data_IF_618703313498
#
_entry.id   IF_618703313498
#
_cell.length_a   1.000
_cell.length_b   1.000
_cell.length_c   1.000
_cell.angle_alpha   90.00
_cell.angle_beta   90.00
_cell.angle_gamma   90.00
#
_symmetry.space_group_name_H-M   'P 1'
#
loop_
_entity.id
_entity.type
_entity.pdbx_description
1 polymer ?
2 non-polymer ?
3 non-polymer ?
4 water ?
#
# COMPACT_ATOMS: atom_id res chain seq x y z
N UNK A 40 9.28 -8.42 23.70
CA UNK A 40 9.93 -7.62 24.81
C UNK A 40 9.41 -6.18 25.01
N UNK A 41 9.39 -5.37 23.95
CA UNK A 41 8.82 -4.01 24.06
C UNK A 41 7.30 -4.14 24.05
N UNK A 42 6.63 -3.69 25.10
CA UNK A 42 5.15 -3.79 25.20
C UNK A 42 4.46 -2.69 24.39
N UNK A 43 3.44 -3.07 23.62
CA UNK A 43 2.68 -2.16 22.76
C UNK A 43 1.28 -1.86 23.30
N UNK A 44 1.04 -0.61 23.68
CA UNK A 44 -0.31 -0.20 24.11
C UNK A 44 -0.90 0.87 23.18
N UNK A 45 -2.13 0.63 22.70
CA UNK A 45 -2.83 1.63 21.89
C UNK A 45 -3.67 2.58 22.75
N UNK A 46 -3.55 3.88 22.48
CA UNK A 46 -4.39 4.93 23.06
C UNK A 46 -5.52 5.24 22.04
N UNK A 47 -6.76 4.88 22.36
CA UNK A 47 -7.87 5.03 21.39
C UNK A 47 -8.92 5.99 21.94
N UNK A 48 -9.53 6.78 21.07
CA UNK A 48 -10.63 7.65 21.48
C UNK A 48 -11.08 8.59 20.38
N UNK A 49 -12.23 9.22 20.56
CA UNK A 49 -12.76 10.17 19.57
C UNK A 49 -11.79 11.34 19.36
N UNK A 50 -11.94 12.07 18.25
CA UNK A 50 -11.16 13.29 17.96
C UNK A 50 -11.23 14.17 19.20
N UNK A 51 -10.10 14.70 19.66
CA UNK A 51 -10.04 15.54 20.86
C UNK A 51 -10.54 14.90 22.19
N UNK A 52 -10.58 13.57 22.27
CA UNK A 52 -10.77 12.88 23.54
C UNK A 52 -9.69 13.35 24.53
N UNK A 53 -8.47 13.56 24.03
CA UNK A 53 -7.36 14.04 24.88
C UNK A 53 -6.21 13.05 24.82
N UNK A 54 -6.02 12.44 23.64
CA UNK A 54 -4.99 11.41 23.45
C UNK A 54 -3.58 11.99 23.48
N UNK A 55 -3.36 13.07 22.73
CA UNK A 55 -2.04 13.68 22.64
C UNK A 55 -1.53 14.25 23.97
N UNK A 56 -2.44 14.64 24.84
CA UNK A 56 -2.06 15.25 26.12
C UNK A 56 -1.78 14.16 27.16
N UNK A 57 -2.68 13.18 27.25
CA UNK A 57 -2.44 12.02 28.10
C UNK A 57 -1.13 11.33 27.68
N UNK A 58 -0.92 11.08 26.40
CA UNK A 58 0.31 10.40 25.99
C UNK A 58 1.59 11.24 26.25
N UNK A 59 1.53 12.55 26.02
CA UNK A 59 2.63 13.48 26.39
C UNK A 59 2.89 13.45 27.90
N UNK A 60 1.80 13.40 28.66
CA UNK A 60 1.88 13.31 30.11
C UNK A 60 2.53 11.98 30.53
N UNK A 61 2.00 10.86 30.07
CA UNK A 61 2.61 9.55 30.37
C UNK A 61 4.11 9.45 30.09
N UNK A 62 4.55 9.85 28.88
CA UNK A 62 5.99 9.72 28.54
C UNK A 62 6.95 10.47 29.48
N UNK A 63 6.46 11.46 30.21
CA UNK A 63 7.34 12.16 31.14
C UNK A 63 7.66 11.33 32.38
N UNK A 64 6.81 10.35 32.64
CA UNK A 64 6.80 9.68 33.93
C UNK A 64 7.83 8.57 34.06
N UNK A 65 8.35 8.09 32.93
CA UNK A 65 9.23 6.93 32.95
C UNK A 65 10.15 6.73 31.74
N UNK A 66 11.37 6.25 31.99
CA UNK A 66 12.33 5.96 30.93
C UNK A 66 12.02 4.58 30.31
N UNK A 67 11.20 3.79 30.97
CA UNK A 67 10.68 2.62 30.34
C UNK A 67 9.51 2.98 29.39
N UNK A 68 9.07 4.23 29.40
CA UNK A 68 7.84 4.63 28.71
C UNK A 68 8.08 5.50 27.47
N UNK A 69 7.75 4.97 26.30
CA UNK A 69 7.93 5.66 25.04
C UNK A 69 6.65 5.73 24.17
N UNK A 70 6.64 6.60 23.16
CA UNK A 70 5.41 6.98 22.46
C UNK A 70 5.57 6.98 20.94
N UNK A 71 4.50 6.69 20.18
CA UNK A 71 4.47 6.94 18.74
C UNK A 71 3.26 7.80 18.41
N UNK A 72 3.50 9.09 18.10
CA UNK A 72 2.37 9.98 17.87
C UNK A 72 1.70 9.65 16.53
N UNK A 73 0.47 10.09 16.38
CA UNK A 73 -0.27 9.81 15.16
C UNK A 73 0.27 10.68 14.02
N UNK A 74 0.65 10.04 12.91
CA UNK A 74 0.97 10.76 11.67
C UNK A 74 -0.03 11.84 11.28
N UNK A 75 -1.32 11.55 11.40
CA UNK A 75 -2.33 12.51 10.99
C UNK A 75 -2.27 13.76 11.84
N UNK A 76 -2.21 13.56 13.16
CA UNK A 76 -2.13 14.65 14.11
C UNK A 76 -0.85 15.46 13.87
N UNK A 77 0.18 14.83 13.35
CA UNK A 77 1.39 15.58 13.05
C UNK A 77 1.16 16.47 11.83
N UNK A 78 0.46 15.96 10.81
CA UNK A 78 0.18 16.74 9.58
C UNK A 78 -0.63 18.02 9.82
N UNK A 79 -1.34 18.11 10.94
CA UNK A 79 -2.14 19.32 11.22
C UNK A 79 -1.28 20.49 11.72
N UNK A 80 -0.29 20.16 12.56
CA UNK A 80 0.74 21.11 13.04
C UNK A 80 0.32 22.59 12.97
N UNK A 92 10.60 17.67 4.95
CA UNK A 92 10.07 16.30 5.02
C UNK A 92 9.01 16.01 3.93
N UNK A 93 9.33 15.14 2.98
CA UNK A 93 8.36 14.85 1.90
C UNK A 93 7.05 14.18 2.41
N UNK A 94 7.14 13.25 3.37
CA UNK A 94 5.93 12.68 3.93
C UNK A 94 5.06 13.78 4.52
N UNK A 95 5.68 14.72 5.23
CA UNK A 95 4.91 15.85 5.76
C UNK A 95 4.44 16.79 4.65
N UNK A 96 5.22 16.91 3.57
CA UNK A 96 4.76 17.61 2.37
C UNK A 96 3.52 16.95 1.77
N UNK A 97 3.58 15.63 1.52
CA UNK A 97 2.43 14.83 1.10
C UNK A 97 1.25 14.85 2.07
N UNK A 98 1.56 14.90 3.36
CA UNK A 98 0.53 14.72 4.38
C UNK A 98 -0.34 15.96 4.52
N UNK A 99 0.27 17.15 4.60
CA UNK A 99 -0.50 18.41 4.59
C UNK A 99 -1.50 18.49 3.42
N UNK A 100 -1.00 18.22 2.21
CA UNK A 100 -1.82 18.39 1.02
C UNK A 100 -3.03 17.48 0.94
N UNK A 101 -2.85 16.18 1.18
CA UNK A 101 -3.96 15.23 1.09
C UNK A 101 -5.01 15.37 2.21
N UNK A 102 -4.54 15.70 3.42
CA UNK A 102 -5.44 16.17 4.48
C UNK A 102 -6.23 17.40 4.01
N UNK A 103 -5.51 18.39 3.47
CA UNK A 103 -6.18 19.59 2.97
C UNK A 103 -7.19 19.23 1.86
N UNK A 104 -6.78 18.30 0.98
CA UNK A 104 -7.62 17.77 -0.12
C UNK A 104 -8.84 17.03 0.47
N UNK A 105 -8.60 16.28 1.53
CA UNK A 105 -9.63 15.45 2.14
C UNK A 105 -10.72 16.25 2.83
N UNK A 106 -10.36 17.42 3.35
CA UNK A 106 -11.39 18.38 3.80
C UNK A 106 -12.29 18.87 2.66
N UNK A 107 -11.69 19.24 1.53
CA UNK A 107 -12.45 19.85 0.45
C UNK A 107 -13.39 18.90 -0.26
N UNK A 108 -13.00 17.63 -0.38
CA UNK A 108 -13.77 16.69 -1.18
C UNK A 108 -13.63 15.26 -0.65
N UNK A 109 -14.15 15.01 0.57
CA UNK A 109 -13.87 13.72 1.18
C UNK A 109 -14.19 12.54 0.25
N UNK A 110 -15.11 12.76 -0.68
CA UNK A 110 -15.60 11.70 -1.52
C UNK A 110 -14.57 11.27 -2.58
N UNK A 111 -13.80 12.22 -3.08
CA UNK A 111 -12.64 11.97 -3.94
C UNK A 111 -11.37 11.46 -3.24
N UNK A 112 -11.08 11.94 -2.02
CA UNK A 112 -9.74 11.74 -1.41
C UNK A 112 -9.58 10.72 -0.29
N UNK A 113 -10.67 10.11 0.16
CA UNK A 113 -10.66 9.18 1.29
C UNK A 113 -9.88 7.90 1.08
N UNK A 114 -9.97 7.28 -0.10
CA UNK A 114 -9.10 6.12 -0.35
C UNK A 114 -7.62 6.50 -0.18
N UNK A 115 -7.23 7.61 -0.78
CA UNK A 115 -5.82 7.97 -0.87
C UNK A 115 -5.32 8.37 0.52
N UNK A 116 -6.17 9.09 1.27
CA UNK A 116 -5.87 9.52 2.63
C UNK A 116 -5.75 8.35 3.58
N UNK A 117 -6.75 7.48 3.57
CA UNK A 117 -6.77 6.29 4.41
C UNK A 117 -5.63 5.31 4.19
N UNK A 118 -5.22 5.14 2.93
CA UNK A 118 -4.04 4.31 2.55
C UNK A 118 -2.76 4.97 3.06
N UNK A 119 -2.62 6.28 2.84
CA UNK A 119 -1.39 6.97 3.23
C UNK A 119 -1.17 7.19 4.75
N UNK A 120 -2.24 7.61 5.44
CA UNK A 120 -2.33 7.61 6.91
C UNK A 120 -1.88 6.30 7.55
N UNK A 121 -2.45 5.19 7.07
CA UNK A 121 -2.12 3.88 7.61
C UNK A 121 -0.67 3.46 7.28
N UNK A 122 -0.26 3.64 6.03
CA UNK A 122 1.14 3.40 5.63
C UNK A 122 2.10 4.15 6.53
N UNK A 123 1.90 5.45 6.72
CA UNK A 123 2.73 6.32 7.61
C UNK A 123 2.75 5.87 9.06
N UNK A 124 1.64 5.35 9.56
CA UNK A 124 1.61 4.86 10.95
C UNK A 124 2.47 3.60 11.09
N UNK A 125 2.27 2.63 10.22
CA UNK A 125 3.01 1.40 10.26
C UNK A 125 4.50 1.71 10.31
N UNK A 126 5.00 2.40 9.29
CA UNK A 126 6.43 2.65 9.25
C UNK A 126 6.88 3.35 10.51
N UNK A 127 6.07 4.29 11.01
CA UNK A 127 6.42 5.07 12.20
C UNK A 127 6.32 4.29 13.52
N UNK A 128 5.45 3.28 13.58
CA UNK A 128 5.46 2.33 14.69
C UNK A 128 6.66 1.38 14.60
N UNK A 129 6.98 0.93 13.38
CA UNK A 129 8.17 0.11 13.18
C UNK A 129 9.47 0.83 13.62
N UNK A 130 9.74 2.02 13.08
CA UNK A 130 10.94 2.72 13.48
C UNK A 130 11.14 2.73 15.01
N UNK A 131 10.07 2.99 15.79
CA UNK A 131 10.17 3.02 17.26
C UNK A 131 10.49 1.63 17.80
N UNK A 132 9.73 0.65 17.34
CA UNK A 132 9.86 -0.72 17.74
C UNK A 132 11.25 -1.29 17.49
N UNK A 133 11.83 -0.94 16.35
CA UNK A 133 13.16 -1.42 15.98
C UNK A 133 14.32 -0.74 16.71
N UNK A 134 14.05 0.39 17.34
CA UNK A 134 15.12 1.19 17.90
C UNK A 134 14.94 1.47 19.36
N UNK A 135 13.84 2.17 19.69
CA UNK A 135 13.56 2.61 21.04
C UNK A 135 13.53 1.47 22.06
N UNK A 136 13.80 1.81 23.32
CA UNK A 136 13.69 0.92 24.49
C UNK A 136 14.52 -0.38 24.47
N UNK A 137 15.56 -0.43 23.64
CA UNK A 137 16.29 -1.69 23.42
C UNK A 137 16.56 -2.37 24.75
N UNK A 138 17.30 -1.71 25.64
CA UNK A 138 17.12 -2.00 27.07
C UNK A 138 16.78 -0.79 27.96
N UNK A 139 15.47 -0.66 28.15
CA UNK A 139 14.91 -0.15 29.38
C UNK A 139 14.72 -1.44 30.13
N UNK A 140 14.37 -1.36 31.40
CA UNK A 140 14.10 -2.60 32.14
C UNK A 140 12.73 -3.16 31.81
N UNK A 141 11.75 -2.27 31.65
CA UNK A 141 10.35 -2.68 31.48
C UNK A 141 9.70 -1.79 30.41
N UNK A 142 10.18 -1.93 29.16
CA UNK A 142 9.85 -1.02 28.07
C UNK A 142 8.35 -1.03 27.74
N UNK A 143 7.74 0.13 27.59
CA UNK A 143 6.36 0.17 27.08
C UNK A 143 6.27 1.28 26.07
N UNK A 144 5.76 0.95 24.88
CA UNK A 144 5.48 1.95 23.84
C UNK A 144 3.96 2.22 23.73
N UNK A 145 3.58 3.49 23.86
CA UNK A 145 2.19 3.89 23.71
C UNK A 145 1.98 4.46 22.31
N UNK A 146 1.21 3.73 21.49
CA UNK A 146 0.76 4.15 20.16
C UNK A 146 -0.39 5.16 20.23
N UNK A 147 -0.28 6.27 19.52
CA UNK A 147 -1.43 7.17 19.42
C UNK A 147 -2.30 6.59 18.33
N UNK A 148 -3.38 5.93 18.75
CA UNK A 148 -4.19 5.14 17.85
C UNK A 148 -3.36 4.06 17.15
N UNK A 149 -4.03 3.27 16.32
CA UNK A 149 -3.49 2.02 15.79
C UNK A 149 -4.00 1.78 14.36
N UNK A 150 -3.42 0.78 13.70
CA UNK A 150 -3.91 0.36 12.38
C UNK A 150 -5.33 -0.17 12.48
N UNK A 151 -5.76 -0.46 13.70
CA UNK A 151 -7.12 -0.96 13.92
C UNK A 151 -8.15 0.14 13.92
N UNK A 152 -7.83 1.31 14.50
CA UNK A 152 -8.74 2.44 14.36
C UNK A 152 -8.71 3.06 12.96
N UNK A 153 -7.54 3.08 12.34
CA UNK A 153 -7.40 3.48 10.93
C UNK A 153 -8.51 2.84 10.11
N UNK A 154 -8.59 1.51 10.21
CA UNK A 154 -9.57 0.72 9.51
C UNK A 154 -11.03 0.75 10.04
N UNK A 155 -11.24 0.55 11.35
CA UNK A 155 -12.57 0.20 11.87
C UNK A 155 -13.31 1.38 12.49
N UNK A 156 -12.64 2.52 12.58
CA UNK A 156 -13.32 3.76 12.95
C UNK A 156 -13.38 4.62 11.71
N UNK A 157 -12.21 5.14 11.31
CA UNK A 157 -12.16 6.15 10.26
C UNK A 157 -12.50 5.71 8.84
N UNK A 158 -12.05 4.53 8.41
CA UNK A 158 -12.26 4.10 7.02
C UNK A 158 -13.67 3.52 6.84
N UNK A 159 -14.04 2.62 7.76
CA UNK A 159 -15.41 2.10 7.93
C UNK A 159 -16.46 3.20 7.94
N UNK A 160 -16.18 4.28 8.68
CA UNK A 160 -17.04 5.48 8.71
C UNK A 160 -17.05 6.26 7.42
N UNK A 161 -15.87 6.44 6.82
CA UNK A 161 -15.77 7.17 5.55
C UNK A 161 -16.55 6.52 4.41
N UNK A 162 -16.57 5.18 4.42
CA UNK A 162 -17.27 4.40 3.44
C UNK A 162 -18.79 4.40 3.69
N UNK A 163 -19.20 4.09 4.92
CA UNK A 163 -20.63 4.14 5.36
C UNK A 163 -21.32 5.45 5.02
N UNK A 164 -20.57 6.55 5.14
CA UNK A 164 -21.02 7.89 4.80
C UNK A 164 -20.80 8.21 3.31
N UNK A 165 -20.31 7.24 2.55
CA UNK A 165 -20.22 7.30 1.05
C UNK A 165 -19.13 8.15 0.45
N UNK A 166 -18.10 8.40 1.24
CA UNK A 166 -16.90 9.05 0.73
C UNK A 166 -15.92 8.06 0.07
N UNK A 167 -15.97 6.78 0.44
CA UNK A 167 -15.41 5.73 -0.39
C UNK A 167 -16.56 4.96 -1.01
N UNK A 168 -16.49 4.71 -2.31
CA UNK A 168 -17.42 3.77 -2.92
C UNK A 168 -17.03 2.35 -2.48
N UNK A 169 -17.78 1.37 -2.96
CA UNK A 169 -17.69 0.00 -2.47
C UNK A 169 -16.35 -0.63 -2.82
N UNK A 170 -15.84 -0.33 -4.01
CA UNK A 170 -14.62 -0.97 -4.55
C UNK A 170 -13.37 -0.50 -3.81
N UNK A 171 -13.26 0.82 -3.58
CA UNK A 171 -12.19 1.41 -2.78
C UNK A 171 -12.10 0.76 -1.43
N UNK A 172 -13.24 0.64 -0.78
CA UNK A 172 -13.31 0.09 0.55
C UNK A 172 -12.90 -1.39 0.54
N UNK A 173 -13.22 -2.14 -0.51
CA UNK A 173 -12.79 -3.54 -0.57
C UNK A 173 -11.26 -3.69 -0.86
N UNK A 174 -10.76 -2.84 -1.74
CA UNK A 174 -9.33 -2.70 -2.03
C UNK A 174 -8.53 -2.30 -0.78
N UNK A 175 -9.03 -1.32 -0.04
CA UNK A 175 -8.38 -0.87 1.16
C UNK A 175 -8.36 -1.99 2.18
N UNK A 176 -9.47 -2.71 2.29
CA UNK A 176 -9.53 -3.80 3.21
C UNK A 176 -8.55 -4.91 2.84
N UNK A 177 -8.44 -5.19 1.53
CA UNK A 177 -7.43 -6.13 1.02
C UNK A 177 -5.97 -5.61 1.23
N UNK A 178 -5.75 -4.32 0.97
CA UNK A 178 -4.48 -3.64 1.20
C UNK A 178 -4.09 -3.80 2.68
N UNK A 179 -5.09 -3.61 3.55
CA UNK A 179 -4.87 -3.52 4.99
C UNK A 179 -4.51 -4.87 5.57
N UNK A 180 -5.21 -5.93 5.13
CA UNK A 180 -4.82 -7.31 5.49
C UNK A 180 -3.39 -7.66 5.17
N UNK A 181 -2.92 -7.24 4.01
CA UNK A 181 -1.64 -7.72 3.47
C UNK A 181 -0.50 -6.83 3.93
N UNK A 182 -0.73 -5.52 3.91
CA UNK A 182 0.22 -4.58 4.46
C UNK A 182 0.50 -4.87 5.94
N UNK A 183 -0.50 -5.26 6.70
CA UNK A 183 -0.28 -5.56 8.10
C UNK A 183 0.35 -6.93 8.37
N UNK A 184 -0.08 -7.95 7.61
CA UNK A 184 0.55 -9.28 7.72
C UNK A 184 2.03 -9.39 7.28
N UNK A 185 2.41 -8.70 6.21
CA UNK A 185 3.81 -8.73 5.73
C UNK A 185 4.75 -7.84 6.50
N UNK A 186 4.33 -6.61 6.75
CA UNK A 186 5.19 -5.64 7.41
C UNK A 186 4.86 -5.34 8.88
N UNK A 187 3.59 -5.41 9.28
CA UNK A 187 3.17 -4.87 10.58
C UNK A 187 2.99 -5.88 11.70
N UNK A 188 3.39 -7.12 11.41
CA UNK A 188 3.24 -8.23 12.33
C UNK A 188 3.66 -7.98 13.78
N UNK A 189 4.88 -7.49 13.96
CA UNK A 189 5.45 -7.25 15.27
C UNK A 189 4.85 -6.02 15.95
N UNK A 190 3.85 -5.41 15.32
CA UNK A 190 3.20 -4.27 15.91
C UNK A 190 2.04 -4.72 16.78
N UNK A 191 1.68 -6.00 16.69
CA UNK A 191 0.54 -6.58 17.44
C UNK A 191 0.42 -6.11 18.90
N UNK A 192 -0.81 -5.78 19.31
CA UNK A 192 -1.04 -5.02 20.56
C UNK A 192 -1.16 -5.87 21.81
N UNK A 193 -0.48 -5.45 22.88
CA UNK A 193 -0.57 -6.17 24.17
C UNK A 193 -1.83 -5.74 24.92
N UNK A 194 -2.27 -4.50 24.67
CA UNK A 194 -3.58 -4.06 25.15
C UNK A 194 -3.99 -2.70 24.65
N UNK A 195 -5.18 -2.27 25.05
CA UNK A 195 -5.70 -0.97 24.64
C UNK A 195 -6.21 -0.08 25.78
N UNK A 196 -5.82 1.20 25.74
CA UNK A 196 -6.36 2.21 26.62
C UNK A 196 -7.35 3.03 25.83
N UNK A 197 -8.62 2.82 26.14
CA UNK A 197 -9.69 3.50 25.48
C UNK A 197 -10.06 4.70 26.33
N UNK A 198 -9.72 5.89 25.83
CA UNK A 198 -10.12 7.17 26.41
C UNK A 198 -11.49 7.64 25.93
N UNK A 199 -12.51 7.04 26.52
CA UNK A 199 -13.91 7.36 26.34
C UNK A 199 -14.29 8.72 26.95
N UNK A 200 -14.99 9.56 26.16
CA UNK A 200 -15.38 10.94 26.60
C UNK A 200 -16.84 11.31 26.24
N UNK A 201 -17.07 12.55 25.78
CA UNK A 201 -18.28 12.84 24.98
C UNK A 201 -18.11 13.96 23.94
N UNK A 202 -18.98 13.96 22.92
CA UNK A 202 -19.02 14.86 21.78
C UNK A 202 -18.75 16.37 22.04
N UNK A 203 -19.51 17.02 22.91
CA UNK A 203 -19.40 18.48 23.09
C UNK A 203 -18.01 18.89 23.61
N UNK A 204 -17.50 18.10 24.56
CA UNK A 204 -16.14 18.22 25.10
C UNK A 204 -15.11 18.44 23.95
N UNK A 205 -15.10 17.49 23.03
CA UNK A 205 -14.27 17.52 21.85
C UNK A 205 -14.43 18.77 20.98
N UNK A 206 -15.67 19.24 20.79
CA UNK A 206 -15.89 20.42 19.97
C UNK A 206 -15.24 21.61 20.66
N UNK A 207 -15.62 21.81 21.92
CA UNK A 207 -14.91 22.71 22.83
C UNK A 207 -13.37 22.55 22.75
N UNK A 208 -12.87 21.31 22.73
CA UNK A 208 -11.41 21.11 22.72
C UNK A 208 -10.75 21.40 21.38
N UNK A 209 -11.48 21.10 20.29
CA UNK A 209 -11.11 21.54 18.94
C UNK A 209 -11.00 23.05 18.94
N UNK A 210 -11.99 23.73 19.51
CA UNK A 210 -11.93 25.18 19.59
C UNK A 210 -10.71 25.66 20.39
N UNK A 211 -10.53 25.15 21.61
CA UNK A 211 -9.34 25.49 22.41
C UNK A 211 -8.02 25.38 21.59
N UNK A 212 -7.81 24.26 20.90
CA UNK A 212 -6.62 24.05 20.05
C UNK A 212 -6.49 25.09 18.93
N UNK A 213 -7.63 25.52 18.37
CA UNK A 213 -7.70 26.67 17.46
C UNK A 213 -7.55 26.28 16.00
N UNK A 214 -7.63 24.97 15.77
CA UNK A 214 -7.35 24.37 14.46
C UNK A 214 -8.40 24.77 13.42
N UNK A 215 -8.03 25.74 12.59
CA UNK A 215 -8.99 26.34 11.68
C UNK A 215 -9.64 25.38 10.67
N UNK A 216 -8.95 24.28 10.32
CA UNK A 216 -9.59 23.21 9.52
C UNK A 216 -10.74 22.45 10.20
N UNK A 217 -10.56 22.09 11.47
CA UNK A 217 -11.52 21.21 12.19
C UNK A 217 -12.67 21.92 12.89
N UNK A 218 -12.43 23.16 13.32
CA UNK A 218 -13.45 23.98 14.02
C UNK A 218 -14.87 23.82 13.45
N UNK A 219 -14.93 23.41 12.19
CA UNK A 219 -16.18 22.88 11.61
C UNK A 219 -16.51 21.54 12.23
N UNK A 220 -15.98 20.46 11.63
CA UNK A 220 -16.35 19.06 11.95
C UNK A 220 -17.75 19.00 12.62
N UNK A 221 -18.76 18.50 11.89
CA UNK A 221 -20.13 18.54 12.43
C UNK A 221 -20.24 17.81 13.75
N UNK A 222 -20.81 18.46 14.77
CA UNK A 222 -21.01 17.79 16.05
C UNK A 222 -21.61 16.41 15.79
N UNK A 223 -22.32 16.32 14.66
CA UNK A 223 -22.90 15.10 14.11
C UNK A 223 -21.84 14.11 13.61
N UNK A 224 -20.80 14.63 12.94
CA UNK A 224 -19.61 13.82 12.61
C UNK A 224 -18.80 13.48 13.86
N UNK A 225 -18.69 14.40 14.83
CA UNK A 225 -18.07 14.02 16.11
C UNK A 225 -18.95 12.99 16.76
N UNK A 226 -20.26 13.11 16.55
CA UNK A 226 -21.23 12.16 17.11
C UNK A 226 -21.19 10.73 16.54
N UNK A 227 -20.88 10.53 15.26
CA UNK A 227 -20.72 9.13 14.72
C UNK A 227 -19.38 8.46 15.05
N UNK A 228 -18.30 9.25 15.04
CA UNK A 228 -16.98 8.67 15.38
C UNK A 228 -17.13 8.18 16.80
N UNK A 229 -17.76 9.01 17.63
CA UNK A 229 -18.07 8.66 19.01
C UNK A 229 -18.78 7.31 19.19
N UNK A 230 -19.76 7.04 18.32
CA UNK A 230 -20.59 5.84 18.40
C UNK A 230 -19.86 4.54 18.02
N UNK A 231 -18.97 4.60 17.03
CA UNK A 231 -18.25 3.39 16.57
C UNK A 231 -17.17 2.81 17.52
N UNK A 232 -16.55 3.66 18.35
CA UNK A 232 -15.65 3.26 19.45
C UNK A 232 -16.32 2.41 20.52
N UNK A 233 -17.57 2.70 20.87
CA UNK A 233 -18.25 1.89 21.89
C UNK A 233 -18.33 0.43 21.44
N UNK A 234 -18.73 0.26 20.20
CA UNK A 234 -19.02 -1.04 19.64
C UNK A 234 -17.76 -1.91 19.61
N UNK A 235 -16.68 -1.36 19.06
CA UNK A 235 -15.40 -2.04 19.07
C UNK A 235 -14.90 -2.20 20.51
N UNK A 236 -14.88 -1.10 21.26
CA UNK A 236 -14.23 -1.17 22.57
C UNK A 236 -15.19 -1.30 23.78
N UNK A 237 -16.16 -0.38 23.89
CA UNK A 237 -17.03 -0.34 25.07
C UNK A 237 -17.88 -1.59 25.24
N UNK A 238 -18.78 -1.90 24.28
CA UNK A 238 -19.57 -3.17 24.32
C UNK A 238 -18.81 -4.42 23.90
N UNK A 239 -17.61 -4.25 23.37
CA UNK A 239 -16.81 -5.35 22.75
C UNK A 239 -17.56 -6.27 21.76
N UNK A 240 -18.41 -5.70 20.89
CA UNK A 240 -19.15 -6.51 19.89
C UNK A 240 -18.40 -6.74 18.58
N UNK A 241 -17.85 -5.66 17.98
CA UNK A 241 -17.14 -5.68 16.68
C UNK A 241 -16.04 -6.75 16.64
N UNK A 242 -16.30 -7.80 15.87
CA UNK A 242 -15.24 -8.75 15.54
C UNK A 242 -14.56 -8.26 14.27
N UNK A 243 -13.26 -8.04 14.41
CA UNK A 243 -12.41 -7.52 13.37
C UNK A 243 -11.90 -8.69 12.53
N UNK A 244 -10.92 -8.45 11.66
CA UNK A 244 -10.34 -9.51 10.85
C UNK A 244 -9.21 -10.18 11.61
N UNK A 245 -8.76 -9.54 12.69
CA UNK A 245 -7.66 -10.04 13.49
C UNK A 245 -8.22 -10.62 14.79
N UNK A 246 -8.24 -11.96 14.89
CA UNK A 246 -8.87 -12.73 15.98
C UNK A 246 -8.39 -12.42 17.39
N UNK A 247 -7.08 -12.29 17.55
CA UNK A 247 -6.45 -12.10 18.86
C UNK A 247 -7.06 -10.98 19.72
N UNK A 248 -7.36 -9.82 19.11
CA UNK A 248 -7.91 -8.65 19.82
C UNK A 248 -9.11 -8.99 20.70
N UNK A 249 -9.93 -9.93 20.25
CA UNK A 249 -11.07 -10.38 21.01
C UNK A 249 -10.64 -10.71 22.45
N UNK A 250 -9.53 -11.45 22.58
CA UNK A 250 -8.88 -11.70 23.86
C UNK A 250 -8.31 -10.41 24.45
N UNK A 251 -7.49 -9.73 23.65
CA UNK A 251 -6.77 -8.51 24.05
C UNK A 251 -7.43 -7.63 25.14
N UNK A 252 -6.75 -7.49 26.29
CA UNK A 252 -7.29 -6.75 27.43
C UNK A 252 -7.40 -5.27 27.15
N UNK A 253 -8.49 -4.68 27.60
CA UNK A 253 -8.82 -3.31 27.33
C UNK A 253 -9.09 -2.63 28.64
N UNK A 254 -8.49 -1.45 28.80
CA UNK A 254 -8.82 -0.56 29.92
C UNK A 254 -9.55 0.62 29.35
N UNK A 255 -10.60 1.04 30.04
CA UNK A 255 -11.36 2.16 29.60
C UNK A 255 -11.52 3.18 30.68
N UNK A 256 -11.15 4.40 30.37
CA UNK A 256 -11.16 5.49 31.30
C UNK A 256 -12.10 6.57 30.79
N UNK A 257 -12.91 7.10 31.71
CA UNK A 257 -13.73 8.28 31.49
C UNK A 257 -12.82 9.49 31.58
N UNK A 258 -12.74 10.33 30.52
CA UNK A 258 -11.91 11.58 30.60
C UNK A 258 -12.54 12.93 30.20
N UNK A 259 -13.84 13.10 30.49
CA UNK A 259 -14.53 14.38 30.16
C UNK A 259 -13.93 15.60 30.86
N UNK A 260 -13.51 15.39 32.10
CA UNK A 260 -12.96 16.41 32.99
C UNK A 260 -11.49 16.79 32.69
N UNK A 261 -11.19 18.09 32.81
CA UNK A 261 -9.88 18.63 32.51
C UNK A 261 -8.85 17.92 33.38
N UNK A 262 -7.78 17.40 32.78
CA UNK A 262 -6.88 16.51 33.52
C UNK A 262 -5.43 16.91 33.48
N UNK A 263 -5.11 17.91 32.64
CA UNK A 263 -3.71 18.31 32.44
C UNK A 263 -3.07 18.83 33.74
N UNK A 264 -3.85 18.84 34.82
CA UNK A 264 -3.32 19.15 36.15
C UNK A 264 -3.48 17.93 37.03
N UNK A 265 -4.61 17.27 36.92
CA UNK A 265 -4.97 16.18 37.82
C UNK A 265 -5.26 14.87 37.07
N UNK A 266 -4.31 13.94 37.14
CA UNK A 266 -4.41 12.68 36.38
C UNK A 266 -3.84 11.50 37.13
N UNK A 267 -3.51 11.72 38.40
CA UNK A 267 -2.81 10.70 39.16
C UNK A 267 -3.66 9.46 39.22
N UNK A 268 -4.97 9.67 39.32
CA UNK A 268 -5.92 8.57 39.26
C UNK A 268 -5.93 7.97 37.85
N UNK A 269 -5.80 8.80 36.82
CA UNK A 269 -5.75 8.26 35.44
C UNK A 269 -4.50 7.37 35.29
N UNK A 270 -3.36 7.83 35.81
CA UNK A 270 -2.07 7.09 35.75
C UNK A 270 -1.97 5.86 36.68
N UNK A 271 -2.52 5.94 37.90
CA UNK A 271 -2.63 4.76 38.76
C UNK A 271 -3.30 3.57 38.07
N UNK A 272 -4.27 3.82 37.20
CA UNK A 272 -4.99 2.72 36.55
C UNK A 272 -4.24 2.17 35.32
N UNK A 273 -3.57 3.05 34.58
CA UNK A 273 -2.56 2.60 33.64
C UNK A 273 -1.56 1.63 34.28
N UNK A 274 -0.86 2.08 35.35
CA UNK A 274 0.24 1.30 35.94
C UNK A 274 -0.27 -0.05 36.38
N UNK A 275 -1.47 -0.04 36.92
CA UNK A 275 -2.08 -1.25 37.44
C UNK A 275 -2.50 -2.16 36.27
N UNK A 276 -2.91 -1.55 35.17
CA UNK A 276 -3.28 -2.26 33.95
C UNK A 276 -2.04 -2.88 33.33
N UNK A 277 -0.97 -2.09 33.21
CA UNK A 277 0.30 -2.56 32.63
C UNK A 277 0.93 -3.74 33.37
N UNK A 278 0.70 -3.83 34.69
CA UNK A 278 1.29 -4.90 35.50
C UNK A 278 0.51 -6.21 35.40
N UNK A 279 -0.79 -6.12 35.12
CA UNK A 279 -1.57 -7.32 34.78
C UNK A 279 -1.35 -7.78 33.34
N UNK A 280 -0.23 -7.36 32.75
CA UNK A 280 0.07 -7.64 31.33
C UNK A 280 1.36 -8.45 31.13
N UNK B 40 17.81 -19.72 -4.60
CA UNK B 40 18.71 -20.02 -5.74
C UNK B 40 17.94 -19.88 -7.04
N UNK B 41 16.68 -19.44 -6.93
CA UNK B 41 15.83 -19.25 -8.12
C UNK B 41 16.24 -17.98 -8.89
N UNK B 42 16.52 -18.10 -10.19
CA UNK B 42 16.66 -16.91 -11.04
C UNK B 42 15.28 -16.31 -11.30
N UNK B 43 15.18 -14.99 -11.18
CA UNK B 43 13.93 -14.31 -11.41
C UNK B 43 14.12 -13.34 -12.55
N UNK B 44 13.34 -13.53 -13.62
CA UNK B 44 13.54 -12.82 -14.87
C UNK B 44 12.20 -12.20 -15.30
N UNK B 45 12.22 -10.88 -15.47
CA UNK B 45 11.07 -10.12 -15.93
C UNK B 45 11.13 -9.97 -17.44
N UNK B 46 9.99 -10.18 -18.08
CA UNK B 46 9.80 -10.07 -19.50
C UNK B 46 8.97 -8.78 -19.66
N UNK B 47 9.56 -7.80 -20.35
CA UNK B 47 8.90 -6.50 -20.50
C UNK B 47 8.38 -6.28 -21.92
N UNK B 48 7.46 -5.32 -22.09
CA UNK B 48 6.94 -4.97 -23.42
C UNK B 48 5.55 -4.36 -23.50
N UNK B 49 5.29 -3.68 -24.61
CA UNK B 49 4.07 -2.91 -24.79
C UNK B 49 2.81 -3.77 -24.76
N UNK B 50 1.66 -3.11 -24.69
CA UNK B 50 0.37 -3.81 -24.69
C UNK B 50 0.23 -4.61 -26.01
N UNK B 51 -0.19 -5.86 -25.87
CA UNK B 51 -0.36 -6.78 -26.98
C UNK B 51 0.90 -6.95 -27.88
N UNK B 52 2.09 -6.82 -27.28
CA UNK B 52 3.36 -7.12 -27.94
C UNK B 52 3.64 -8.64 -27.97
N UNK B 53 3.07 -9.41 -27.05
CA UNK B 53 3.29 -10.86 -27.10
C UNK B 53 3.95 -11.46 -25.88
N UNK B 54 4.14 -10.64 -24.85
CA UNK B 54 4.73 -11.08 -23.57
C UNK B 54 4.11 -12.38 -23.09
N UNK B 55 2.78 -12.40 -22.98
CA UNK B 55 2.04 -13.58 -22.56
C UNK B 55 2.22 -14.75 -23.54
N UNK B 56 2.26 -14.43 -24.84
CA UNK B 56 2.53 -15.42 -25.90
C UNK B 56 3.83 -16.16 -25.58
N UNK B 57 4.88 -15.38 -25.43
CA UNK B 57 6.23 -15.80 -25.12
C UNK B 57 6.26 -16.62 -23.82
N UNK B 58 5.72 -16.09 -22.73
CA UNK B 58 5.80 -16.82 -21.45
C UNK B 58 5.03 -18.13 -21.50
N UNK B 59 3.97 -18.19 -22.30
CA UNK B 59 3.18 -19.43 -22.48
C UNK B 59 3.96 -20.50 -23.21
N UNK B 60 4.82 -20.06 -24.12
CA UNK B 60 5.74 -20.92 -24.85
C UNK B 60 6.86 -21.40 -23.92
N UNK B 61 7.53 -20.46 -23.26
CA UNK B 61 8.66 -20.79 -22.37
C UNK B 61 8.30 -21.78 -21.28
N UNK B 62 7.07 -21.73 -20.78
CA UNK B 62 6.71 -22.55 -19.63
C UNK B 62 6.76 -24.05 -19.96
N UNK B 63 6.39 -24.39 -21.19
CA UNK B 63 6.31 -25.77 -21.66
C UNK B 63 7.61 -26.34 -22.24
N UNK B 64 8.65 -25.52 -22.35
CA UNK B 64 9.91 -25.99 -22.90
C UNK B 64 10.75 -26.63 -21.84
N UNK B 65 10.61 -26.15 -20.61
CA UNK B 65 11.26 -26.80 -19.51
C UNK B 65 10.32 -27.02 -18.33
N UNK B 66 10.46 -28.15 -17.64
CA UNK B 66 9.73 -28.34 -16.40
C UNK B 66 10.39 -27.58 -15.26
N UNK B 67 11.63 -27.12 -15.47
CA UNK B 67 12.27 -26.20 -14.55
C UNK B 67 11.89 -24.72 -14.78
N UNK B 68 11.07 -24.42 -15.78
CA UNK B 68 10.59 -23.03 -15.98
C UNK B 68 9.11 -22.82 -15.60
N UNK B 69 8.84 -21.82 -14.77
CA UNK B 69 7.47 -21.41 -14.53
C UNK B 69 7.25 -19.93 -14.84
N UNK B 70 5.97 -19.59 -15.04
CA UNK B 70 5.50 -18.26 -15.40
C UNK B 70 4.62 -17.62 -14.29
N UNK B 71 4.84 -16.33 -13.98
CA UNK B 71 3.86 -15.54 -13.20
C UNK B 71 3.15 -14.52 -14.12
N UNK B 72 1.87 -14.81 -14.46
CA UNK B 72 1.17 -13.85 -15.28
C UNK B 72 0.96 -12.56 -14.50
N UNK B 73 0.90 -11.45 -15.21
CA UNK B 73 0.62 -10.15 -14.56
C UNK B 73 -0.88 -10.01 -14.19
N UNK B 74 -1.19 -9.57 -12.97
CA UNK B 74 -2.61 -9.54 -12.57
C UNK B 74 -3.55 -8.71 -13.44
N UNK B 75 -3.17 -7.50 -13.85
CA UNK B 75 -4.04 -6.71 -14.69
C UNK B 75 -4.58 -7.51 -15.88
N UNK B 76 -3.81 -8.50 -16.33
CA UNK B 76 -4.26 -9.38 -17.40
C UNK B 76 -5.49 -10.22 -16.96
N UNK B 77 -5.34 -11.00 -15.90
CA UNK B 77 -6.48 -11.77 -15.35
C UNK B 77 -7.68 -10.87 -15.07
N UNK B 78 -7.40 -9.64 -14.63
CA UNK B 78 -8.47 -8.66 -14.50
C UNK B 78 -9.11 -8.36 -15.85
N UNK B 79 -8.28 -8.21 -16.91
CA UNK B 79 -8.77 -7.77 -18.24
C UNK B 79 -9.58 -8.87 -18.91
N UNK B 91 -14.22 -16.58 -9.62
CA UNK B 91 -14.27 -15.13 -9.40
C UNK B 91 -13.88 -14.73 -7.98
N UNK B 92 -12.58 -14.56 -7.74
CA UNK B 92 -12.10 -14.15 -6.42
C UNK B 92 -12.25 -12.64 -6.18
N UNK B 93 -11.82 -12.20 -5.01
CA UNK B 93 -12.04 -10.82 -4.59
C UNK B 93 -11.06 -9.86 -5.27
N UNK B 94 -9.97 -10.41 -5.77
CA UNK B 94 -8.99 -9.60 -6.49
C UNK B 94 -9.53 -9.24 -7.90
N UNK B 95 -10.20 -10.20 -8.51
CA UNK B 95 -10.76 -10.04 -9.87
C UNK B 95 -11.89 -9.00 -10.01
N UNK B 96 -12.92 -9.13 -9.18
CA UNK B 96 -14.08 -8.22 -9.22
C UNK B 96 -13.63 -6.80 -8.98
N UNK B 97 -12.78 -6.64 -7.97
CA UNK B 97 -12.10 -5.40 -7.64
C UNK B 97 -11.24 -4.84 -8.76
N UNK B 98 -10.41 -5.70 -9.32
CA UNK B 98 -9.58 -5.31 -10.44
C UNK B 98 -10.48 -5.27 -11.66
N UNK B 99 -11.48 -6.16 -11.70
CA UNK B 99 -12.55 -6.09 -12.71
C UNK B 99 -13.23 -4.74 -12.64
N UNK B 100 -13.44 -4.28 -11.42
CA UNK B 100 -14.08 -3.00 -11.25
C UNK B 100 -13.14 -1.88 -11.46
N UNK B 101 -11.98 -1.93 -10.79
CA UNK B 101 -11.05 -0.81 -10.94
C UNK B 101 -10.58 -0.61 -12.39
N UNK B 102 -10.55 -1.68 -13.19
CA UNK B 102 -10.04 -1.55 -14.58
C UNK B 102 -11.03 -0.82 -15.50
N UNK B 103 -12.32 -1.12 -15.33
CA UNK B 103 -13.36 -0.49 -16.10
C UNK B 103 -13.51 0.98 -15.69
N UNK B 104 -13.34 1.21 -14.38
CA UNK B 104 -13.43 2.56 -13.82
C UNK B 104 -12.27 3.44 -14.26
N UNK B 105 -11.10 2.83 -14.38
CA UNK B 105 -9.92 3.49 -14.91
C UNK B 105 -10.14 3.83 -16.39
N UNK B 106 -10.54 2.84 -17.19
CA UNK B 106 -10.88 3.05 -18.59
C UNK B 106 -11.88 4.20 -18.71
N UNK B 107 -12.99 4.04 -17.98
CA UNK B 107 -14.09 5.01 -17.95
C UNK B 107 -13.65 6.41 -17.55
N UNK B 108 -12.69 6.54 -16.60
CA UNK B 108 -12.16 7.87 -16.20
C UNK B 108 -10.80 7.88 -15.47
N UNK B 109 -9.68 7.97 -16.21
CA UNK B 109 -8.31 7.79 -15.67
C UNK B 109 -7.83 8.77 -14.57
N UNK B 110 -8.17 10.04 -14.64
CA UNK B 110 -7.58 10.94 -13.69
C UNK B 110 -8.32 10.94 -12.35
N UNK B 111 -9.47 10.27 -12.27
CA UNK B 111 -10.10 9.92 -11.01
C UNK B 111 -9.46 8.65 -10.38
N UNK B 112 -9.15 7.66 -11.23
CA UNK B 112 -8.86 6.28 -10.78
C UNK B 112 -7.44 5.74 -10.92
N UNK B 113 -6.52 6.55 -11.44
CA UNK B 113 -5.16 6.05 -11.74
C UNK B 113 -4.32 5.63 -10.52
N UNK B 114 -4.26 6.49 -9.49
CA UNK B 114 -3.57 6.17 -8.24
C UNK B 114 -4.08 4.82 -7.72
N UNK B 115 -5.40 4.74 -7.58
CA UNK B 115 -6.07 3.58 -6.99
C UNK B 115 -5.75 2.34 -7.77
N UNK B 116 -5.87 2.45 -9.09
CA UNK B 116 -5.58 1.37 -10.00
C UNK B 116 -4.12 0.97 -9.91
N UNK B 117 -3.22 1.96 -10.03
CA UNK B 117 -1.77 1.71 -9.88
C UNK B 117 -1.38 1.03 -8.59
N UNK B 118 -1.93 1.51 -7.46
CA UNK B 118 -1.57 0.88 -6.16
C UNK B 118 -2.08 -0.54 -6.08
N UNK B 119 -3.26 -0.79 -6.65
CA UNK B 119 -3.81 -2.15 -6.64
C UNK B 119 -3.07 -3.12 -7.58
N UNK B 120 -2.73 -2.66 -8.78
CA UNK B 120 -1.97 -3.44 -9.75
C UNK B 120 -0.67 -3.94 -9.14
N UNK B 121 0.01 -3.06 -8.42
CA UNK B 121 1.31 -3.40 -7.86
C UNK B 121 1.25 -4.31 -6.63
N UNK B 122 0.36 -4.04 -5.68
CA UNK B 122 0.20 -4.92 -4.54
C UNK B 122 -0.17 -6.34 -5.02
N UNK B 123 -1.18 -6.44 -5.88
CA UNK B 123 -1.56 -7.68 -6.57
C UNK B 123 -0.39 -8.35 -7.30
N UNK B 124 0.49 -7.58 -7.96
CA UNK B 124 1.73 -8.14 -8.50
C UNK B 124 2.69 -8.60 -7.40
N UNK B 125 2.84 -7.79 -6.37
CA UNK B 125 3.78 -8.19 -5.31
C UNK B 125 3.31 -9.47 -4.60
N UNK B 126 1.98 -9.64 -4.47
CA UNK B 126 1.39 -10.88 -3.93
C UNK B 126 1.40 -12.10 -4.83
N UNK B 127 1.26 -11.95 -6.15
CA UNK B 127 1.36 -13.14 -7.03
C UNK B 127 2.81 -13.64 -7.12
N UNK B 128 3.75 -12.72 -7.28
CA UNK B 128 5.16 -13.09 -7.32
C UNK B 128 5.68 -13.71 -6.01
N UNK B 129 5.30 -13.15 -4.86
CA UNK B 129 5.61 -13.82 -3.57
C UNK B 129 5.05 -15.23 -3.50
N UNK B 130 3.86 -15.43 -4.05
CA UNK B 130 3.18 -16.73 -4.00
C UNK B 130 3.59 -17.76 -5.09
N UNK B 131 4.32 -17.32 -6.10
CA UNK B 131 4.97 -18.25 -7.02
C UNK B 131 6.31 -18.76 -6.49
N UNK B 132 7.11 -17.86 -5.92
CA UNK B 132 8.41 -18.21 -5.37
C UNK B 132 8.29 -19.15 -4.18
N UNK B 133 7.15 -19.06 -3.49
CA UNK B 133 6.98 -19.81 -2.25
C UNK B 133 6.17 -21.04 -2.44
N UNK B 134 5.68 -21.21 -3.66
CA UNK B 134 4.89 -22.35 -4.10
C UNK B 134 5.60 -23.12 -5.20
N UNK B 135 5.64 -22.56 -6.42
CA UNK B 135 6.18 -23.26 -7.61
C UNK B 135 7.60 -23.82 -7.43
N UNK B 136 7.90 -24.87 -8.18
CA UNK B 136 9.30 -25.21 -8.47
C UNK B 136 10.14 -25.74 -7.31
N UNK B 137 9.58 -26.46 -6.35
CA UNK B 137 10.45 -26.84 -5.23
C UNK B 137 11.54 -27.85 -5.64
N UNK B 138 12.75 -27.64 -5.10
CA UNK B 138 14.03 -28.15 -5.66
C UNK B 138 14.14 -28.59 -7.13
N UNK B 139 14.03 -27.64 -8.06
CA UNK B 139 14.54 -27.81 -9.41
C UNK B 139 16.06 -27.65 -9.28
N UNK B 140 16.81 -28.26 -10.20
CA UNK B 140 18.26 -28.09 -10.21
C UNK B 140 18.55 -26.69 -10.67
N UNK B 141 17.94 -26.33 -11.81
CA UNK B 141 18.10 -25.02 -12.43
C UNK B 141 16.74 -24.29 -12.51
N UNK B 142 16.24 -23.75 -11.36
CA UNK B 142 14.93 -23.08 -11.38
C UNK B 142 14.97 -21.65 -11.93
N UNK B 143 14.02 -21.34 -12.80
CA UNK B 143 13.96 -20.01 -13.35
C UNK B 143 12.51 -19.62 -13.19
N UNK B 144 12.26 -18.42 -12.69
CA UNK B 144 10.92 -17.89 -12.62
C UNK B 144 10.83 -16.71 -13.59
N UNK B 145 9.90 -16.81 -14.53
CA UNK B 145 9.62 -15.74 -15.46
C UNK B 145 8.44 -14.91 -14.99
N UNK B 146 8.69 -13.64 -14.70
CA UNK B 146 7.62 -12.69 -14.40
C UNK B 146 7.09 -11.96 -15.64
N UNK B 147 5.77 -11.98 -15.85
CA UNK B 147 5.18 -11.13 -16.87
C UNK B 147 5.16 -9.71 -16.34
N UNK B 148 6.16 -8.92 -16.77
CA UNK B 148 6.44 -7.57 -16.26
C UNK B 148 6.90 -7.49 -14.78
N UNK B 149 7.19 -6.29 -14.27
CA UNK B 149 7.76 -6.16 -12.92
C UNK B 149 7.21 -4.99 -12.13
N UNK B 150 7.67 -4.86 -10.89
CA UNK B 150 7.26 -3.70 -10.08
C UNK B 150 7.85 -2.41 -10.61
N UNK B 151 8.85 -2.53 -11.45
CA UNK B 151 9.45 -1.34 -12.02
C UNK B 151 8.73 -0.92 -13.29
N UNK B 152 8.12 -1.84 -14.03
CA UNK B 152 7.18 -1.41 -15.08
C UNK B 152 5.94 -0.74 -14.52
N UNK B 153 5.48 -1.22 -13.37
CA UNK B 153 4.36 -0.60 -12.69
C UNK B 153 4.57 0.91 -12.49
N UNK B 154 5.75 1.26 -11.99
CA UNK B 154 6.13 2.59 -11.60
C UNK B 154 6.82 3.40 -12.72
N UNK B 155 7.93 2.89 -13.24
CA UNK B 155 8.82 3.66 -14.13
C UNK B 155 8.32 3.78 -15.55
N UNK B 156 7.22 3.09 -15.83
CA UNK B 156 6.64 3.05 -17.17
C UNK B 156 5.16 3.43 -17.10
N UNK B 157 4.40 2.72 -16.27
CA UNK B 157 2.97 2.99 -16.22
C UNK B 157 2.62 4.12 -15.25
N UNK B 158 2.95 3.99 -13.98
CA UNK B 158 2.67 5.03 -13.02
C UNK B 158 3.24 6.38 -13.55
N UNK B 159 4.54 6.42 -13.81
CA UNK B 159 5.21 7.54 -14.46
C UNK B 159 4.41 8.17 -15.63
N UNK B 160 4.08 7.36 -16.64
CA UNK B 160 3.29 7.83 -17.78
C UNK B 160 1.98 8.53 -17.38
N UNK B 161 1.27 8.00 -16.38
CA UNK B 161 0.02 8.64 -15.97
C UNK B 161 0.32 9.97 -15.31
N UNK B 162 1.40 10.03 -14.52
CA UNK B 162 1.83 11.27 -13.95
C UNK B 162 2.15 12.28 -15.04
N UNK B 163 2.84 11.84 -16.07
CA UNK B 163 3.21 12.73 -17.18
C UNK B 163 2.00 13.00 -18.10
N UNK B 164 0.98 12.14 -18.05
CA UNK B 164 -0.23 12.38 -18.85
C UNK B 164 -1.18 13.23 -18.06
N UNK B 165 -0.71 13.74 -16.91
CA UNK B 165 -1.52 14.52 -15.97
C UNK B 165 -2.79 13.80 -15.48
N UNK B 166 -2.75 12.48 -15.49
CA UNK B 166 -3.83 11.63 -14.96
C UNK B 166 -3.61 11.41 -13.44
N UNK B 167 -2.45 11.82 -12.94
CA UNK B 167 -2.22 11.91 -11.49
C UNK B 167 -1.46 13.20 -11.21
N UNK B 168 -1.84 13.88 -10.10
CA UNK B 168 -1.12 15.09 -9.59
C UNK B 168 0.14 14.73 -8.80
N UNK B 169 0.96 15.74 -8.46
CA UNK B 169 2.22 15.56 -7.72
C UNK B 169 2.08 14.84 -6.37
N UNK B 170 1.03 15.15 -5.63
CA UNK B 170 0.73 14.49 -4.36
C UNK B 170 0.41 13.03 -4.65
N UNK B 171 -0.50 12.75 -5.60
CA UNK B 171 -0.76 11.36 -5.97
C UNK B 171 0.46 10.60 -6.46
N UNK B 172 1.38 11.26 -7.18
CA UNK B 172 2.60 10.62 -7.69
C UNK B 172 3.68 10.45 -6.61
N UNK B 173 3.85 11.45 -5.74
CA UNK B 173 4.85 11.35 -4.64
C UNK B 173 4.42 10.33 -3.56
N UNK B 174 3.12 10.27 -3.30
CA UNK B 174 2.55 9.29 -2.40
C UNK B 174 2.79 7.89 -2.97
N UNK B 175 2.51 7.70 -4.26
CA UNK B 175 2.65 6.39 -4.85
C UNK B 175 4.11 5.98 -4.78
N UNK B 176 5.02 6.91 -5.07
CA UNK B 176 6.43 6.59 -5.01
C UNK B 176 6.85 6.26 -3.60
N UNK B 177 6.44 7.09 -2.63
CA UNK B 177 6.70 6.80 -1.23
C UNK B 177 6.26 5.35 -0.91
N UNK B 178 4.97 5.06 -1.05
CA UNK B 178 4.45 3.70 -0.88
C UNK B 178 5.33 2.63 -1.59
N UNK B 179 5.67 2.87 -2.87
CA UNK B 179 6.42 1.94 -3.72
C UNK B 179 7.82 1.73 -3.18
N UNK B 180 8.53 2.83 -2.91
CA UNK B 180 9.94 2.83 -2.53
C UNK B 180 10.26 2.30 -1.14
N UNK B 181 9.44 2.64 -0.15
CA UNK B 181 9.65 2.16 1.23
C UNK B 181 9.40 0.66 1.33
N UNK B 182 8.48 0.18 0.50
CA UNK B 182 8.06 -1.21 0.48
C UNK B 182 9.05 -2.05 -0.33
N UNK B 183 9.42 -1.57 -1.50
CA UNK B 183 10.40 -2.26 -2.30
C UNK B 183 11.81 -2.17 -1.73
N UNK B 184 11.90 -1.61 -0.51
CA UNK B 184 13.13 -1.66 0.28
C UNK B 184 12.94 -2.52 1.51
N UNK B 185 11.76 -3.12 1.65
CA UNK B 185 11.46 -4.01 2.76
C UNK B 185 11.89 -5.43 2.44
N UNK B 186 11.71 -5.83 1.19
CA UNK B 186 12.00 -7.20 0.75
C UNK B 186 13.47 -7.39 0.38
N UNK B 187 14.12 -6.29 -0.01
CA UNK B 187 15.57 -6.18 -0.24
C UNK B 187 16.34 -7.41 -0.69
N UNK B 188 15.96 -7.96 -1.84
CA UNK B 188 16.62 -9.13 -2.49
C UNK B 188 15.74 -10.35 -2.69
N UNK B 189 14.44 -10.24 -2.41
CA UNK B 189 13.61 -11.41 -2.63
C UNK B 189 13.10 -11.35 -4.04
N UNK B 190 12.44 -10.23 -4.34
CA UNK B 190 11.83 -10.02 -5.64
C UNK B 190 12.83 -9.48 -6.63
N UNK B 191 13.99 -9.08 -6.14
CA UNK B 191 15.07 -8.56 -6.95
C UNK B 191 15.36 -9.40 -8.20
N UNK B 192 15.44 -8.72 -9.35
CA UNK B 192 15.55 -9.39 -10.65
C UNK B 192 16.95 -9.92 -10.88
N UNK B 193 17.02 -11.06 -11.57
CA UNK B 193 18.30 -11.56 -12.09
C UNK B 193 18.59 -11.12 -13.52
N UNK B 194 17.52 -10.88 -14.27
CA UNK B 194 17.68 -10.43 -15.64
C UNK B 194 16.39 -9.85 -16.13
N UNK B 195 16.48 -9.13 -17.25
CA UNK B 195 15.34 -8.55 -17.92
C UNK B 195 15.41 -8.99 -19.37
N UNK B 196 14.27 -9.45 -19.89
CA UNK B 196 14.08 -9.71 -21.31
C UNK B 196 13.03 -8.73 -21.83
N UNK B 197 13.36 -7.99 -22.90
CA UNK B 197 12.51 -6.95 -23.52
C UNK B 197 12.00 -7.44 -24.85
N UNK B 198 10.71 -7.82 -24.94
CA UNK B 198 10.11 -8.11 -26.23
C UNK B 198 9.92 -6.77 -26.93
N UNK B 199 10.58 -6.59 -28.07
CA UNK B 199 10.48 -5.31 -28.76
C UNK B 199 9.57 -5.33 -29.98
N UNK B 200 8.44 -4.65 -29.85
CA UNK B 200 7.60 -4.32 -30.99
C UNK B 200 7.51 -2.79 -31.27
N UNK B 201 7.04 -2.45 -32.48
CA UNK B 201 6.69 -1.08 -32.81
C UNK B 201 5.33 -0.79 -32.19
N UNK B 202 5.11 0.47 -31.79
CA UNK B 202 3.74 0.77 -31.33
C UNK B 202 2.78 0.31 -32.43
N UNK B 203 3.32 0.22 -33.66
CA UNK B 203 2.55 -0.20 -34.82
C UNK B 203 2.37 -1.72 -34.89
N UNK B 204 3.45 -2.47 -34.69
CA UNK B 204 3.34 -3.92 -34.49
C UNK B 204 2.38 -4.19 -33.35
N UNK B 205 2.57 -3.45 -32.25
CA UNK B 205 1.70 -3.59 -31.09
C UNK B 205 0.27 -3.22 -31.46
N UNK B 206 0.09 -2.14 -32.21
CA UNK B 206 -1.27 -1.72 -32.58
C UNK B 206 -2.03 -2.80 -33.38
N UNK B 207 -1.36 -3.37 -34.39
CA UNK B 207 -1.86 -4.57 -35.06
C UNK B 207 -2.44 -5.52 -34.02
N UNK B 208 -1.55 -5.98 -33.14
CA UNK B 208 -1.83 -7.08 -32.22
C UNK B 208 -2.91 -6.76 -31.20
N UNK B 209 -3.07 -5.49 -30.83
CA UNK B 209 -4.21 -5.09 -29.97
C UNK B 209 -5.56 -5.39 -30.65
N UNK B 210 -5.70 -5.01 -31.92
CA UNK B 210 -6.88 -5.43 -32.69
C UNK B 210 -6.76 -6.92 -33.02
N UNK B 211 -5.60 -7.30 -33.56
CA UNK B 211 -5.29 -8.69 -33.81
C UNK B 211 -5.63 -9.57 -32.58
N UNK B 212 -6.00 -8.95 -31.44
CA UNK B 212 -6.31 -9.65 -30.16
C UNK B 212 -7.69 -9.32 -29.55
N UNK B 213 -8.36 -10.34 -28.99
CA UNK B 213 -9.77 -10.23 -28.63
C UNK B 213 -10.14 -9.90 -27.19
N UNK B 214 -10.39 -8.61 -26.93
CA UNK B 214 -11.00 -8.10 -25.68
C UNK B 214 -11.84 -6.85 -25.92
N UNK B 215 -13.15 -7.02 -25.88
CA UNK B 215 -14.13 -5.92 -25.97
C UNK B 215 -13.58 -4.52 -25.61
N UNK B 216 -13.19 -4.39 -24.34
CA UNK B 216 -12.85 -3.12 -23.71
C UNK B 216 -11.61 -2.44 -24.29
N UNK B 217 -10.69 -3.22 -24.85
CA UNK B 217 -9.37 -2.71 -25.31
C UNK B 217 -9.43 -2.00 -26.68
N UNK B 218 -10.57 -2.12 -27.34
CA UNK B 218 -10.73 -1.68 -28.73
C UNK B 218 -10.59 -0.17 -28.96
N UNK B 219 -10.65 0.60 -27.88
CA UNK B 219 -10.50 2.04 -27.93
C UNK B 219 -9.07 2.55 -27.82
N UNK B 220 -8.15 1.69 -27.43
CA UNK B 220 -6.76 2.16 -27.28
C UNK B 220 -6.22 2.69 -28.62
N UNK B 221 -5.89 3.99 -28.65
CA UNK B 221 -5.46 4.69 -29.86
C UNK B 221 -3.98 4.54 -30.04
N UNK B 222 -3.44 4.89 -31.22
CA UNK B 222 -2.01 4.66 -31.48
C UNK B 222 -1.19 5.37 -30.43
N UNK B 223 -1.55 6.63 -30.16
CA UNK B 223 -0.67 7.55 -29.39
C UNK B 223 -0.33 7.08 -27.98
N UNK B 224 -1.26 6.38 -27.35
CA UNK B 224 -0.96 5.81 -26.03
C UNK B 224 0.37 5.01 -26.07
N UNK B 225 0.58 4.28 -27.16
CA UNK B 225 1.71 3.33 -27.34
C UNK B 225 3.12 3.91 -27.57
N UNK B 226 3.22 5.05 -28.25
CA UNK B 226 4.53 5.63 -28.55
C UNK B 226 5.17 6.20 -27.30
N UNK B 227 4.32 6.64 -26.38
CA UNK B 227 4.77 7.10 -25.09
C UNK B 227 5.42 5.94 -24.34
N UNK B 228 4.71 4.82 -24.27
CA UNK B 228 5.11 3.67 -23.46
C UNK B 228 6.33 3.10 -24.15
N UNK B 229 6.32 3.11 -25.48
CA UNK B 229 7.47 2.66 -26.24
C UNK B 229 8.75 3.41 -25.91
N UNK B 230 8.66 4.74 -25.93
CA UNK B 230 9.80 5.57 -25.61
C UNK B 230 10.12 5.42 -24.14
N UNK B 231 9.10 5.24 -23.31
CA UNK B 231 9.35 4.92 -21.89
C UNK B 231 10.00 3.56 -21.82
N UNK B 232 9.58 2.64 -22.70
CA UNK B 232 10.24 1.33 -22.75
C UNK B 232 11.63 1.40 -23.36
N UNK B 233 11.78 2.07 -24.51
CA UNK B 233 13.09 2.11 -25.16
C UNK B 233 14.11 2.85 -24.32
N UNK B 234 13.69 3.97 -23.72
CA UNK B 234 14.54 4.82 -22.88
C UNK B 234 14.97 4.14 -21.59
N UNK B 235 14.14 3.22 -21.10
CA UNK B 235 14.45 2.49 -19.87
C UNK B 235 15.37 1.30 -20.14
N UNK B 236 15.04 0.51 -21.16
CA UNK B 236 15.70 -0.80 -21.34
C UNK B 236 16.78 -0.89 -22.43
N UNK B 237 17.14 0.24 -23.04
CA UNK B 237 18.12 0.21 -24.12
C UNK B 237 19.03 1.39 -23.97
N UNK B 238 18.49 2.56 -24.25
CA UNK B 238 19.18 3.84 -24.03
C UNK B 238 19.54 4.05 -22.56
N UNK B 239 18.82 3.37 -21.68
CA UNK B 239 19.08 3.38 -20.22
C UNK B 239 19.34 4.80 -19.65
N UNK B 240 18.58 5.78 -20.16
CA UNK B 240 18.51 7.17 -19.63
C UNK B 240 17.76 7.19 -18.27
N UNK B 241 16.48 6.84 -18.33
CA UNK B 241 15.60 6.64 -17.17
C UNK B 241 16.32 6.10 -15.91
N UNK B 242 16.46 6.93 -14.88
CA UNK B 242 17.10 6.51 -13.62
C UNK B 242 16.07 6.09 -12.53
N UNK B 243 16.53 5.38 -11.50
CA UNK B 243 15.67 4.80 -10.44
C UNK B 243 16.36 4.81 -9.05
N UNK B 244 15.57 4.56 -8.00
CA UNK B 244 16.11 4.43 -6.64
C UNK B 244 16.16 2.97 -6.13
N UNK B 245 16.75 2.09 -6.94
CA UNK B 245 16.94 0.69 -6.56
C UNK B 245 18.35 0.28 -6.97
N UNK B 246 19.28 0.37 -6.01
CA UNK B 246 20.73 0.26 -6.29
C UNK B 246 21.21 -1.14 -6.69
N UNK B 247 20.59 -1.68 -7.74
CA UNK B 247 21.04 -2.90 -8.41
C UNK B 247 20.49 -2.98 -9.84
N UNK B 248 19.52 -2.11 -10.13
CA UNK B 248 18.81 -2.08 -11.42
C UNK B 248 19.63 -1.51 -12.58
N UNK B 249 20.62 -0.66 -12.25
CA UNK B 249 21.48 -0.08 -13.28
C UNK B 249 22.63 -1.04 -13.65
N UNK B 250 22.59 -2.23 -13.06
CA UNK B 250 23.61 -3.27 -13.28
C UNK B 250 23.04 -4.64 -13.72
N UNK B 251 21.71 -4.83 -13.59
CA UNK B 251 21.02 -6.02 -14.10
C UNK B 251 21.14 -6.06 -15.63
N UNK B 252 21.36 -7.25 -16.21
CA UNK B 252 21.52 -7.23 -17.66
C UNK B 252 20.20 -7.45 -18.36
N UNK B 253 20.16 -7.01 -19.62
CA UNK B 253 18.97 -6.92 -20.43
C UNK B 253 19.14 -7.71 -21.74
N UNK B 254 18.07 -8.41 -22.13
CA UNK B 254 18.01 -9.13 -23.40
C UNK B 254 16.94 -8.54 -24.27
N UNK B 255 17.34 -7.80 -25.30
CA UNK B 255 16.37 -7.25 -26.25
C UNK B 255 15.99 -8.30 -27.25
N UNK B 256 14.71 -8.36 -27.60
CA UNK B 256 14.19 -9.38 -28.52
C UNK B 256 13.12 -8.87 -29.51
N UNK B 257 13.48 -8.86 -30.79
CA UNK B 257 12.55 -8.47 -31.84
C UNK B 257 11.34 -9.39 -31.95
N UNK B 258 10.29 -9.07 -31.23
CA UNK B 258 9.05 -9.81 -31.44
C UNK B 258 8.38 -9.22 -32.68
N UNK B 259 9.12 -8.34 -33.36
CA UNK B 259 8.62 -7.69 -34.55
C UNK B 259 8.28 -8.66 -35.65
N UNK B 260 9.12 -9.63 -35.93
CA UNK B 260 8.56 -10.67 -36.76
C UNK B 260 7.79 -11.65 -35.91
N UNK B 261 6.59 -12.02 -36.37
CA UNK B 261 5.80 -13.07 -35.75
C UNK B 261 6.74 -14.20 -35.36
N UNK B 262 6.61 -14.68 -34.13
CA UNK B 262 7.56 -15.65 -33.60
C UNK B 262 6.79 -16.83 -33.01
N UNK B 263 5.59 -17.07 -33.53
CA UNK B 263 4.67 -18.03 -32.92
C UNK B 263 4.91 -19.51 -33.25
N UNK B 264 5.37 -19.77 -34.47
CA UNK B 264 5.65 -21.12 -34.91
C UNK B 264 7.06 -21.11 -35.45
N UNK B 265 7.81 -20.13 -34.95
CA UNK B 265 9.15 -19.83 -35.39
C UNK B 265 9.81 -19.16 -34.19
N UNK B 266 9.61 -19.77 -33.03
CA UNK B 266 10.12 -19.23 -31.78
C UNK B 266 11.49 -19.73 -31.35
N UNK B 267 12.09 -20.65 -32.12
CA UNK B 267 13.31 -21.32 -31.63
C UNK B 267 14.57 -20.46 -31.38
N UNK B 268 14.90 -19.52 -32.26
CA UNK B 268 16.12 -18.70 -32.05
C UNK B 268 16.00 -17.63 -30.95
N UNK B 269 14.78 -17.21 -30.66
CA UNK B 269 14.49 -16.28 -29.55
C UNK B 269 14.81 -17.06 -28.28
N UNK B 270 14.20 -18.25 -28.20
CA UNK B 270 14.39 -19.16 -27.07
C UNK B 270 15.85 -19.53 -26.87
N UNK B 271 16.60 -19.70 -27.96
CA UNK B 271 18.06 -19.83 -27.91
C UNK B 271 18.77 -18.63 -27.29
N UNK B 272 18.35 -17.41 -27.65
CA UNK B 272 18.96 -16.23 -27.06
C UNK B 272 18.69 -16.25 -25.55
N UNK B 273 17.44 -16.53 -25.18
CA UNK B 273 17.06 -16.69 -23.76
C UNK B 273 17.97 -17.67 -22.99
N UNK B 274 18.15 -18.87 -23.56
CA UNK B 274 19.04 -19.89 -22.95
C UNK B 274 20.48 -19.42 -22.84
N UNK B 275 20.99 -18.77 -23.88
CA UNK B 275 22.35 -18.23 -23.85
C UNK B 275 22.49 -17.15 -22.77
N UNK B 276 21.48 -16.30 -22.70
CA UNK B 276 21.41 -15.25 -21.70
C UNK B 276 21.40 -15.89 -20.31
N UNK B 277 20.51 -16.85 -20.07
CA UNK B 277 20.45 -17.43 -18.73
C UNK B 277 21.80 -17.95 -18.22
N UNK B 278 22.58 -18.54 -19.14
CA UNK B 278 23.89 -19.12 -18.84
C UNK B 278 24.88 -18.05 -18.40
N UNK B 279 24.73 -16.85 -18.92
CA UNK B 279 25.58 -15.74 -18.51
C UNK B 279 25.30 -15.33 -17.06
N UNK B 280 24.02 -15.26 -16.70
CA UNK B 280 23.63 -14.66 -15.40
C UNK B 280 24.26 -15.40 -14.23
#
# INVERSE_FOLDING_TARGET
MGSSHHHHHHSSGLVPRGSHMATPPKRSSPSFSASSEGTRIKKISIEGNIAAGKSTFVNILKQLSEDWEVVPEPVARWSNVQSTQDEFEELTMEQKNGGNVLQMMYEKPERWSFTFQTYACLSRIRAQLASLNGKLKDAEKPVLFFERSVYSDRYIFASNLYESESMNETEWTIYQDWHDWMNNQFGQSLELDGIIYLQATPETCLHRIYLRGRNEEQGIPLEYLEKLHYKHESWLLHRTLKTNFDYLQEVPILTLDVNEDFKDKYESLVEKVKEFLSTL
MGSSHHHHHHSSGLVPRGSHMATPPKRSSPSFSASSEGTRIKKISIEGNIAAGKSTFVNILKQLSEDWEVVPEPVARWSNVQSTQDEFEELTMEQKNGGNVLQMMYEKPERWSFTFQTYACLSRIRAQLASLNGKLKDAEKPVLFFERSVYSDRYIFASNLYESESMNETEWTIYQDWHDWMNNQFGQSLELDGIIYLQATPETCLHRIYLRGRNEEQGIPLEYLEKLHYKHESWLLHRTLKTNFDYLQEVPILTLDVNEDFKDKYESLVEKVKEFLSTL
#
